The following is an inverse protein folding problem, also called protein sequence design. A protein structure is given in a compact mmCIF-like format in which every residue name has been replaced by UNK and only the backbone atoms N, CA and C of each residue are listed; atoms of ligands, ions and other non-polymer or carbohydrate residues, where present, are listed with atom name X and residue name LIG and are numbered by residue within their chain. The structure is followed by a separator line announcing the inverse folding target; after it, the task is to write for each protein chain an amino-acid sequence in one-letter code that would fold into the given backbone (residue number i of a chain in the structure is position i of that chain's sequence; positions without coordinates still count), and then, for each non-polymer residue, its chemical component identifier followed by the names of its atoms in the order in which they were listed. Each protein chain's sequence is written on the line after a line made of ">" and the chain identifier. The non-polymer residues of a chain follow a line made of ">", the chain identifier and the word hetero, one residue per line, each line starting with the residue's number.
data_IF_865204129797
#
_entry.id   IF_865204129797
#
_cell.length_a   1.000
_cell.length_b   1.000
_cell.length_c   1.000
_cell.angle_alpha   90.00
_cell.angle_beta   90.00
_cell.angle_gamma   90.00
#
_symmetry.space_group_name_H-M   'P 1'
#
loop_
_entity.id
_entity.type
_entity.pdbx_description
1 polymer ?
#
# COMPACT_ATOMS: atom_id res chain seq x y z
N UNK A 1 -13.49 -21.97 -22.26
CA UNK A 1 -13.81 -21.21 -23.53
C UNK A 1 -14.54 -21.71 -24.02
N UNK A 2 -15.69 -20.57 -24.24
CA UNK A 2 -16.56 -20.88 -25.35
C UNK A 2 -16.34 -20.42 -27.12
N UNK A 3 -15.93 -19.43 -26.70
CA UNK A 3 -15.26 -18.41 -27.66
C UNK A 3 -14.35 -17.29 -28.41
N UNK A 4 -13.10 -17.57 -29.42
CA UNK A 4 -12.25 -16.29 -29.38
C UNK A 4 -12.08 -15.92 -30.34
N UNK A 5 -12.01 -14.25 -30.57
CA UNK A 5 -12.15 -14.07 -32.22
C UNK A 5 -10.89 -12.52 -31.60
N UNK A 6 -10.93 -12.27 -32.73
CA UNK A 6 -9.53 -11.05 -32.92
C UNK A 6 -10.58 -9.44 -32.91
N UNK A 7 -9.89 -8.38 -31.77
CA UNK A 7 -10.78 -6.74 -32.39
C UNK A 7 -10.62 -6.35 -33.40
N UNK A 8 -10.90 -6.15 -34.33
CA UNK A 8 -10.95 -5.40 -35.69
C UNK A 8 -11.96 -4.01 -35.38
N UNK A 9 -11.05 -3.11 -35.68
CA UNK A 9 -11.63 -1.89 -35.73
C UNK A 9 -12.54 -1.54 -34.15
N UNK A 10 -11.87 -1.81 -33.42
CA UNK A 10 -12.45 -1.65 -31.88
C UNK A 10 -13.62 -2.63 -31.78
N UNK A 11 -13.74 -3.65 -32.24
CA UNK A 11 -15.08 -4.31 -31.77
C UNK A 11 -14.82 -5.75 -31.91
N UNK A 12 -15.55 -6.58 -31.71
CA UNK A 12 -15.79 -8.04 -31.74
C UNK A 12 -16.79 -8.62 -31.56
N UNK A 13 -16.57 -10.00 -32.51
CA UNK A 13 -18.10 -10.33 -32.12
C UNK A 13 -17.37 -11.87 -31.58
N UNK A 14 -18.45 -12.21 -30.89
CA UNK A 14 -17.82 -13.09 -29.94
C UNK A 14 -19.38 -14.48 -29.78
N UNK A 15 -19.68 -15.38 -31.25
CA UNK A 15 -20.25 -16.74 -31.04
C UNK A 15 -20.49 -17.26 -29.67
N UNK A 16 -21.36 -17.61 -28.90
CA UNK A 16 -21.68 -18.84 -28.16
C UNK A 16 -22.44 -19.61 -28.80
N UNK A 17 -22.06 -20.82 -28.69
CA UNK A 17 -22.52 -21.89 -29.20
C UNK A 17 -23.43 -22.92 -27.84
N UNK A 18 -23.48 -22.15 -26.91
CA UNK A 18 -24.38 -22.50 -25.64
C UNK A 18 -25.30 -22.25 -25.11
N UNK A 19 -26.54 -23.48 -24.70
CA UNK A 19 -28.13 -23.11 -24.75
C UNK A 19 -27.45 -22.28 -23.10
N UNK A 20 -28.35 -21.29 -23.53
CA UNK A 20 -29.05 -20.86 -22.00
C UNK A 20 -29.60 -21.87 -21.05
N UNK A 21 -29.43 -21.76 -19.59
CA UNK A 21 -30.45 -22.53 -18.91
C UNK A 21 -31.21 -21.55 -18.28
N UNK A 22 -32.15 -22.44 -17.07
CA UNK A 22 -33.23 -21.71 -16.20
C UNK A 22 -32.13 -20.75 -15.25
N UNK A 23 -32.91 -19.54 -15.38
CA UNK A 23 -32.75 -18.53 -14.24
C UNK A 23 -31.24 -17.54 -14.76
N UNK A 24 -30.57 -17.03 -13.60
CA UNK A 24 -29.09 -16.29 -14.13
C UNK A 24 -28.03 -17.09 -15.11
N UNK A 25 -27.80 -16.45 -16.05
CA UNK A 25 -26.51 -17.00 -16.79
C UNK A 25 -25.33 -16.09 -17.01
N UNK A 26 -24.11 -16.30 -16.57
CA UNK A 26 -23.52 -15.13 -16.24
C UNK A 26 -21.97 -15.79 -17.59
N UNK A 27 -21.60 -14.38 -18.23
CA UNK A 27 -20.35 -14.78 -19.50
C UNK A 27 -19.75 -13.40 -18.53
N UNK A 28 -18.72 -14.01 -19.15
CA UNK A 28 -17.19 -12.99 -19.04
C UNK A 28 -16.09 -12.81 -20.12
N UNK A 29 -16.42 -12.16 -20.15
CA UNK A 29 -15.28 -11.57 -21.45
C UNK A 29 -13.65 -11.27 -21.62
N UNK A 30 -12.70 -11.98 -21.98
CA UNK A 30 -11.46 -11.65 -21.28
C UNK A 30 -10.98 -11.17 -22.62
N UNK A 31 -10.04 -9.81 -22.60
CA UNK A 31 -9.29 -10.05 -23.42
C UNK A 31 -7.08 -10.19 -23.20
N UNK A 32 -7.00 -10.69 -24.07
CA UNK A 32 -5.33 -10.72 -24.05
C UNK A 32 -4.69 -9.62 -24.72
N UNK A 33 -3.95 -8.96 -23.95
CA UNK A 33 -2.94 -7.63 -24.47
C UNK A 33 -1.37 -7.68 -24.32
N UNK A 34 -1.27 -7.13 -25.79
CA UNK A 34 0.49 -6.94 -26.50
C UNK A 34 1.17 -6.70 -25.23
N UNK A 35 1.72 -7.13 -24.01
CA UNK A 35 2.16 -6.33 -23.26
C UNK A 35 3.29 -5.43 -23.40
N UNK A 36 3.96 -6.03 -24.15
CA UNK A 36 5.65 -5.19 -25.01
C UNK A 36 4.67 -3.40 -25.53
N UNK A 37 3.45 -3.41 -26.09
CA UNK A 37 2.88 -2.02 -26.51
C UNK A 37 2.10 -1.58 -25.54
N UNK A 38 1.59 -1.96 -24.38
CA UNK A 38 0.82 -1.41 -23.61
C UNK A 38 1.22 -0.14 -22.88
N UNK A 39 0.89 0.87 -22.77
CA UNK A 39 1.06 2.60 -22.01
C UNK A 39 -0.15 2.03 -20.33
N UNK A 40 0.26 1.45 -19.57
CA UNK A 40 -0.41 0.82 -18.37
C UNK A 40 -1.34 2.32 -17.35
N UNK A 41 -0.75 3.38 -18.46
CA UNK A 41 -1.35 4.38 -17.53
C UNK A 41 -2.50 5.07 -18.56
N UNK A 42 -3.19 4.36 -19.88
CA UNK A 42 -4.08 4.53 -20.34
C UNK A 42 -5.46 4.02 -20.29
N UNK A 43 -6.79 4.67 -19.49
CA UNK A 43 -7.73 4.22 -19.49
C UNK A 43 -8.21 3.41 -20.55
N UNK A 44 -8.70 2.19 -20.70
CA UNK A 44 -9.60 1.71 -21.40
C UNK A 44 -11.42 1.82 -21.20
N UNK A 45 -12.15 1.14 -22.41
CA UNK A 45 -13.66 1.16 -22.02
C UNK A 45 -13.84 0.30 -22.92
N UNK A 46 -14.51 -0.58 -22.25
CA UNK A 46 -15.34 -2.12 -23.08
C UNK A 46 -16.80 -1.82 -23.04
N UNK A 47 -17.36 -2.13 -23.30
CA UNK A 47 -18.74 -1.96 -23.58
C UNK A 47 -20.12 -2.90 -24.76
N UNK A 48 -20.43 -3.96 -24.17
CA UNK A 48 -21.70 -4.55 -24.99
C UNK A 48 -22.47 -3.54 -25.94
N UNK A 49 -22.57 -4.09 -27.32
CA UNK A 49 -22.74 -3.30 -28.22
C UNK A 49 -24.73 -3.63 -28.59
N UNK A 50 -24.35 -4.91 -28.30
CA UNK A 50 -25.50 -6.04 -28.76
C UNK A 50 -25.27 -7.21 -28.38
N UNK A 51 -26.24 -8.05 -28.01
CA UNK A 51 -26.59 -10.06 -27.63
C UNK A 51 -27.55 -10.45 -28.30
N UNK A 52 -27.77 -11.22 -28.88
CA UNK A 52 -28.52 -11.87 -29.54
C UNK A 52 -28.88 -13.32 -29.29
N UNK A 53 -29.83 -13.58 -28.96
CA UNK A 53 -30.20 -15.10 -28.40
C UNK A 53 -31.25 -15.94 -29.65
N UNK A 54 -30.60 -17.00 -30.18
CA UNK A 54 -31.11 -17.59 -31.32
C UNK A 54 -31.67 -16.49 -32.69
N UNK A 55 -31.00 -15.25 -32.67
CA UNK A 55 -31.09 -14.51 -33.94
C UNK A 55 -31.73 -13.14 -33.55
N UNK A 56 -32.67 -13.44 -32.35
CA UNK A 56 -33.03 -12.50 -32.30
C UNK A 56 -32.17 -11.48 -30.57
N UNK A 57 -32.28 -10.08 -31.28
CA UNK A 57 -31.79 -9.22 -30.29
C UNK A 57 -32.84 -9.20 -29.12
N UNK A 58 -31.91 -9.34 -27.79
CA UNK A 58 -32.03 -8.69 -26.48
C UNK A 58 -31.90 -7.52 -26.40
N UNK A 59 -33.13 -6.75 -25.39
CA UNK A 59 -32.53 -5.64 -24.66
C UNK A 59 -31.25 -5.30 -23.55
N UNK A 60 -30.32 -4.32 -23.65
CA UNK A 60 -29.29 -4.23 -22.88
C UNK A 60 -29.69 -3.80 -21.88
N UNK A 61 -29.59 -4.31 -20.62
CA UNK A 61 -29.49 -2.95 -19.21
C UNK A 61 -27.78 -2.56 -19.03
N UNK A 62 -27.25 -1.16 -19.08
CA UNK A 62 -26.25 -0.83 -19.42
C UNK A 62 -26.02 -0.14 -17.28
N UNK A 63 -25.14 -1.09 -16.65
CA UNK A 63 -24.27 -0.47 -15.55
C UNK A 63 -23.33 0.53 -15.91
N UNK A 64 -23.75 1.69 -16.59
CA UNK A 64 -22.99 2.93 -16.38
C UNK A 64 -21.75 2.82 -17.24
N UNK A 65 -20.92 3.90 -17.47
CA UNK A 65 -19.73 3.77 -18.60
C UNK A 65 -18.20 3.84 -17.64
N UNK A 66 -18.54 2.63 -17.11
CA UNK A 66 -16.95 2.39 -16.55
C UNK A 66 -15.53 2.67 -17.20
N UNK A 67 -15.13 3.57 -17.06
CA UNK A 67 -13.60 3.63 -17.24
C UNK A 67 -12.69 2.37 -16.43
N UNK A 68 -11.84 1.55 -16.97
CA UNK A 68 -10.94 0.62 -16.38
C UNK A 68 -9.58 0.88 -16.48
N UNK A 69 -8.67 0.36 -15.80
CA UNK A 69 -7.36 0.67 -15.88
C UNK A 69 -6.90 -0.79 -15.58
N UNK A 70 -5.63 -0.66 -16.62
CA UNK A 70 -5.02 -1.55 -16.51
C UNK A 70 -3.97 -2.33 -15.73
N UNK A 71 -3.96 -3.12 -14.73
CA UNK A 71 -3.12 -3.54 -13.70
C UNK A 71 -1.95 -4.84 -14.07
N UNK A 72 -1.07 -4.53 -13.34
CA UNK A 72 0.10 -5.77 -13.64
C UNK A 72 -0.01 -6.82 -12.34
N UNK A 73 0.04 -8.12 -12.44
CA UNK A 73 0.00 -8.73 -11.00
C UNK A 73 1.34 -8.54 -10.62
N UNK A 74 1.98 -8.44 -9.69
CA UNK A 74 2.87 -8.13 -9.05
C UNK A 74 3.27 -9.49 -8.51
N UNK A 75 2.18 -10.25 -7.75
CA UNK A 75 2.29 -11.29 -6.78
C UNK A 75 0.66 -11.95 -6.84
N UNK A 76 0.59 -13.12 -6.89
CA UNK A 76 -0.58 -14.00 -6.67
C UNK A 76 -0.34 -15.01 -6.00
N UNK A 77 -1.42 -15.49 -4.79
CA UNK A 77 -1.43 -16.87 -4.41
C UNK A 77 -0.76 -17.76 -5.33
N UNK A 78 0.20 -18.89 -4.80
CA UNK A 78 0.63 -20.17 -5.21
C UNK A 78 2.17 -19.46 -6.15
N UNK A 79 2.63 -17.89 -6.30
CA UNK A 79 3.89 -17.32 -6.72
C UNK A 79 4.99 -18.20 -5.22
N UNK A 80 5.75 -18.40 -6.10
CA UNK A 80 7.00 -18.84 -5.32
C UNK A 80 6.94 -20.01 -4.47
N UNK A 81 5.64 -20.86 -3.96
CA UNK A 81 5.52 -21.69 -3.36
C UNK A 81 4.72 -20.79 -1.87
N UNK A 82 4.48 -19.71 -2.18
CA UNK A 82 3.35 -19.17 -0.38
C UNK A 82 1.99 -19.11 -1.06
N UNK A 83 0.85 -19.50 -0.01
CA UNK A 83 -0.25 -19.01 0.28
C UNK A 83 -0.61 -18.01 -0.32
N UNK A 84 0.22 -16.54 0.55
CA UNK A 84 -0.45 -15.15 0.16
C UNK A 84 0.64 -14.49 0.32
N UNK A 85 0.47 -13.07 -0.38
CA UNK A 85 1.36 -11.96 -0.32
C UNK A 85 0.20 -11.04 0.43
N UNK A 86 0.54 -9.80 1.15
CA UNK A 86 0.02 -9.06 2.11
C UNK A 86 0.87 -7.84 2.06
N UNK A 87 0.03 -6.61 2.54
CA UNK A 87 0.86 -5.33 3.55
C UNK A 87 1.71 -4.81 2.15
N UNK A 88 1.45 -4.11 1.15
CA UNK A 88 2.34 -3.53 0.00
C UNK A 88 2.78 -2.41 0.51
N UNK A 89 4.20 -1.94 0.14
CA UNK A 89 4.81 -1.09 0.44
C UNK A 89 5.29 -0.60 -1.58
N UNK A 90 5.57 0.82 -1.74
CA UNK A 90 5.97 1.37 -2.39
C UNK A 90 6.62 2.38 -2.96
N UNK A 91 7.55 2.37 -3.60
CA UNK A 91 8.28 3.66 -3.49
C UNK A 91 8.97 3.73 -4.85
N UNK A 92 9.36 5.14 -5.21
CA UNK A 92 10.15 4.85 -6.99
C UNK A 92 11.62 5.61 -6.50
N UNK A 93 12.79 4.90 -7.05
CA UNK A 93 13.93 4.97 -6.89
C UNK A 93 14.41 6.70 -7.54
N UNK A 94 15.47 7.42 -7.14
CA UNK A 94 16.17 8.12 -7.90
C UNK A 94 16.40 7.83 -9.49
N UNK A 95 16.69 6.68 -9.72
CA UNK A 95 16.72 5.98 -11.41
C UNK A 95 15.32 5.73 -11.66
N UNK A 96 14.43 6.04 -11.66
CA UNK A 96 13.03 5.87 -11.90
C UNK A 96 12.57 4.28 -11.86
N UNK A 97 13.74 3.27 -10.53
CA UNK A 97 13.11 1.47 -10.32
C UNK A 97 11.89 1.89 -9.31
N UNK A 98 11.13 1.25 -9.55
CA UNK A 98 10.08 0.76 -8.97
C UNK A 98 10.52 -0.05 -7.90
N UNK A 99 10.41 0.19 -6.56
CA UNK A 99 10.00 -0.63 -5.50
C UNK A 99 9.14 -1.06 -4.67
N UNK A 100 8.93 -2.95 -4.83
CA UNK A 100 7.90 -2.89 -4.08
C UNK A 100 8.15 -3.83 -3.24
N UNK A 101 7.45 -3.64 -1.92
CA UNK A 101 7.83 -4.31 -0.69
C UNK A 101 6.56 -5.25 -0.05
N UNK A 102 6.70 -6.33 0.31
CA UNK A 102 5.01 -6.83 0.59
C UNK A 102 5.64 -7.97 1.81
N UNK A 103 4.76 -8.55 2.75
CA UNK A 103 4.72 -9.42 3.05
C UNK A 103 4.78 -10.92 2.15
N UNK A 104 5.42 -11.74 2.30
CA UNK A 104 5.62 -13.49 1.76
C UNK A 104 4.76 -14.34 3.29
N UNK A 105 3.63 -14.83 2.63
CA UNK A 105 2.89 -15.65 3.82
C UNK A 105 3.18 -16.52 3.37
N UNK A 106 3.91 -18.07 3.77
CA UNK A 106 4.12 -19.23 2.93
C UNK A 106 3.14 -20.08 3.58
N UNK A 107 2.11 -20.29 4.55
CA UNK A 107 1.62 -21.39 5.34
C UNK A 107 0.09 -21.55 5.36
N UNK A 108 -0.57 -19.42 5.16
CA UNK A 108 -1.56 -19.35 5.26
C UNK A 108 -2.17 -17.42 4.83
N UNK A 109 -3.00 -16.63 5.05
CA UNK A 109 -2.94 -15.10 5.25
C UNK A 109 -2.70 -14.70 6.25
N UNK A 110 -2.59 -15.07 7.21
CA UNK A 110 -2.62 -15.26 9.17
C UNK A 110 -2.09 -13.70 8.74
N UNK A 111 -2.10 -12.62 9.77
CA UNK A 111 -1.03 -11.91 10.63
C UNK A 111 -0.08 -12.70 11.66
N UNK A 112 0.88 -12.04 12.04
CA UNK A 112 2.38 -12.30 12.66
C UNK A 112 1.45 -13.05 13.70
N UNK A 113 1.77 -13.94 14.57
CA UNK A 113 2.78 -15.09 13.99
C UNK A 113 2.52 -15.80 13.18
N UNK A 114 3.52 -16.50 12.09
CA UNK A 114 3.29 -17.24 10.80
C UNK A 114 4.90 -17.40 10.43
N UNK A 115 4.68 -18.06 9.18
CA UNK A 115 6.30 -18.53 8.27
C UNK A 115 5.79 -17.14 7.65
N UNK A 116 6.49 -15.92 7.86
CA UNK A 116 6.31 -15.14 6.90
C UNK A 116 7.57 -14.56 6.85
N UNK A 117 7.70 -13.94 5.89
CA UNK A 117 9.11 -13.16 5.68
C UNK A 117 9.03 -11.50 4.50
N UNK A 118 9.71 -10.67 4.41
CA UNK A 118 9.38 -9.85 3.71
C UNK A 118 10.56 -9.80 2.52
N UNK A 119 9.46 -10.02 1.42
CA UNK A 119 9.73 -9.88 -0.34
C UNK A 119 10.30 -8.58 -0.61
N UNK A 120 10.79 -8.50 -1.82
CA UNK A 120 10.88 -7.57 -2.65
C UNK A 120 11.03 -7.94 -4.37
N UNK A 121 9.68 -7.26 -4.82
CA UNK A 121 10.34 -6.99 -6.04
C UNK A 121 10.51 -5.42 -7.27
N UNK A 122 11.44 -5.42 -8.16
CA UNK A 122 11.81 -4.24 -8.08
C UNK A 122 11.30 -4.15 -10.26
N UNK A 123 10.61 -3.28 -11.18
CA UNK A 123 10.13 -2.58 -11.98
C UNK A 123 11.11 -1.81 -12.46
N UNK A 124 11.69 -1.75 -13.59
CA UNK A 124 12.73 -0.35 -14.25
C UNK A 124 11.81 -0.09 -15.55
N UNK A 125 10.56 -0.37 -15.84
CA UNK A 125 9.58 -0.25 -16.71
C UNK A 125 8.48 0.38 -16.50
N UNK A 126 8.69 1.22 -15.34
CA UNK A 126 7.28 1.76 -15.11
C UNK A 126 6.01 0.86 -14.35
N UNK A 127 6.45 -0.43 -13.85
CA UNK A 127 5.42 -1.18 -13.75
C UNK A 127 4.63 -2.39 -14.84
N UNK A 128 5.42 -2.10 -15.77
CA UNK A 128 4.92 -3.10 -16.81
C UNK A 128 5.47 -4.16 -16.69
N UNK A 129 6.82 -4.63 -15.90
CA UNK A 129 7.36 -6.09 -15.54
C UNK A 129 7.69 -6.14 -14.60
N UNK A 130 7.85 -6.65 -13.61
CA UNK A 130 8.17 -7.14 -12.26
C UNK A 130 9.45 -8.24 -12.33
N UNK A 131 10.26 -7.72 -11.73
CA UNK A 131 12.02 -9.03 -11.80
C UNK A 131 11.03 -10.39 -10.54
N UNK A 132 12.02 -11.11 -10.99
CA UNK A 132 11.63 -12.20 -9.91
C UNK A 132 11.99 -11.52 -8.15
N UNK A 133 11.03 -11.97 -7.38
CA UNK A 133 11.03 -12.00 -5.80
C UNK A 133 12.24 -12.05 -5.57
N UNK A 134 12.79 -11.38 -4.69
CA UNK A 134 14.05 -11.74 -3.42
C UNK A 134 13.35 -11.34 -1.84
N UNK A 135 13.82 -12.41 -1.05
CA UNK A 135 13.50 -12.09 0.28
C UNK A 135 14.89 -11.72 1.05
N UNK A 136 14.31 -10.14 1.36
CA UNK A 136 15.47 -9.50 2.21
C UNK A 136 15.71 -9.16 3.29
N UNK A 137 14.41 -10.02 4.27
CA UNK A 137 14.60 -9.84 5.15
C UNK A 137 13.39 -11.68 5.86
N UNK A 138 14.27 -12.22 6.38
CA UNK A 138 14.33 -13.32 6.89
C UNK A 138 14.82 -13.92 7.92
N UNK A 139 14.17 -14.00 9.12
CA UNK A 139 14.94 -14.50 10.52
C UNK A 139 15.34 -16.36 10.64
N UNK A 140 14.78 -17.10 10.07
CA UNK A 140 14.50 -18.25 9.89
C UNK A 140 14.26 -19.15 11.37
N UNK A 141 15.39 -20.00 11.48
CA UNK A 141 15.76 -21.23 12.59
C UNK A 141 16.38 -20.03 13.53
N UNK A 142 15.59 -18.74 14.54
CA UNK A 142 15.99 -18.32 16.11
C UNK A 142 15.52 -18.88 17.44
N UNK A 143 16.42 -19.16 18.57
CA UNK A 143 15.98 -19.09 19.93
C UNK A 143 15.57 -20.46 19.70
N UNK A 144 16.39 -21.92 19.22
CA UNK A 144 15.54 -23.14 19.32
C UNK A 144 14.24 -22.72 19.32
N UNK A 145 13.54 -22.25 18.23
CA UNK A 145 12.11 -21.96 17.59
C UNK A 145 12.32 -22.04 15.72
N UNK A 146 11.68 -22.87 15.47
CA UNK A 146 11.40 -22.58 13.83
C UNK A 146 10.76 -21.27 13.33
N UNK A 147 11.75 -21.23 11.65
CA UNK A 147 10.94 -20.37 11.33
C UNK A 147 9.28 -19.60 11.55
N UNK A 148 8.16 -20.46 11.34
CA UNK A 148 7.00 -20.42 12.13
C UNK A 148 6.73 -19.46 13.11
N UNK A 149 7.70 -19.76 14.11
CA UNK A 149 7.74 -18.55 15.08
C UNK A 149 8.80 -17.57 15.18
N UNK A 150 9.35 -17.58 14.08
CA UNK A 150 9.97 -16.08 13.55
C UNK A 150 9.97 -15.21 12.71
N UNK A 151 8.45 -15.31 12.16
CA UNK A 151 7.85 -14.29 11.37
C UNK A 151 8.11 -12.40 11.34
N UNK A 152 8.44 -12.42 10.57
CA UNK A 152 8.87 -10.91 10.30
C UNK A 152 7.92 -10.72 9.59
N UNK A 153 7.35 -9.27 9.11
CA UNK A 153 6.09 -8.73 8.78
C UNK A 153 5.94 -6.99 8.38
N UNK A 154 4.33 -7.13 8.17
CA UNK A 154 4.02 -5.42 8.23
C UNK A 154 5.58 -4.45 7.09
N UNK A 155 5.94 -4.98 6.00
CA UNK A 155 6.71 -4.21 5.75
C UNK A 155 6.69 -2.55 5.06
N UNK A 156 7.51 -1.59 5.63
CA UNK A 156 7.76 -0.27 5.22
C UNK A 156 8.55 -0.10 4.51
N UNK A 157 8.50 0.83 2.82
CA UNK A 157 10.04 1.34 2.40
C UNK A 157 10.00 2.62 2.59
N UNK A 158 11.45 3.14 2.28
CA UNK A 158 11.85 4.67 2.05
C UNK A 158 12.73 4.75 1.04
N UNK A 159 13.01 5.91 0.18
CA UNK A 159 14.57 5.63 -0.38
C UNK A 159 14.82 7.58 0.76
N UNK A 160 16.10 7.23 1.12
CA UNK A 160 16.70 8.43 1.16
C UNK A 160 17.30 9.20 -0.52
N UNK A 161 16.52 10.30 -0.53
CA UNK A 161 16.41 11.25 -1.82
C UNK A 161 18.33 11.93 -1.43
N UNK A 162 18.68 12.21 -0.73
CA UNK A 162 19.92 12.24 -0.76
C UNK A 162 20.91 11.95 -1.72
N UNK A 163 21.30 10.25 -0.31
CA UNK A 163 22.48 9.45 -0.72
C UNK A 163 21.60 8.29 -2.09
N UNK A 164 20.70 7.96 -2.20
CA UNK A 164 19.88 7.00 -2.87
C UNK A 164 19.65 5.42 -2.34
N UNK A 165 20.07 5.50 -0.95
CA UNK A 165 19.91 4.38 -0.23
C UNK A 165 18.56 3.99 -0.30
N UNK A 166 18.31 2.80 0.19
CA UNK A 166 16.45 2.25 -0.04
C UNK A 166 16.67 1.68 1.58
N UNK A 167 15.71 1.78 2.49
CA UNK A 167 15.49 0.79 3.64
C UNK A 167 14.08 0.49 3.61
N UNK A 168 14.08 -0.26 4.13
CA UNK A 168 13.03 -1.30 4.76
C UNK A 168 13.03 -1.56 5.94
N UNK A 169 11.99 -1.54 6.81
CA UNK A 169 11.75 -1.54 8.04
C UNK A 169 10.53 -2.31 8.08
N UNK A 170 10.61 -3.62 9.26
CA UNK A 170 9.45 -4.63 9.35
C UNK A 170 9.70 -4.81 11.09
N UNK A 171 8.73 -5.30 11.13
CA UNK A 171 8.45 -6.42 12.81
C UNK A 171 8.61 -7.39 12.63
N UNK A 172 9.71 -8.05 13.76
CA UNK A 172 9.58 -9.85 13.82
C UNK A 172 9.35 -10.15 15.23
N UNK A 173 8.54 -10.84 15.24
CA UNK A 173 8.23 -11.56 16.27
C UNK A 173 8.97 -13.20 16.67
N UNK A 174 8.83 -13.58 18.02
CA UNK A 174 9.80 -14.64 18.47
C UNK A 174 8.72 -15.14 19.39
N UNK A 175 8.25 -16.43 19.24
CA UNK A 175 8.00 -17.41 20.28
C UNK A 175 6.70 -17.67 21.06
N UNK A 176 5.59 -16.55 20.39
CA UNK A 176 4.25 -16.03 21.08
C UNK A 176 3.48 -17.43 20.78
N UNK A 177 3.91 -18.14 19.85
CA UNK A 177 3.25 -19.87 20.10
C UNK A 177 1.91 -19.59 19.56
N UNK A 178 1.34 -19.18 18.39
CA UNK A 178 0.35 -19.01 17.31
C UNK A 178 -0.58 -17.97 17.85
N UNK A 179 -0.41 -17.11 18.72
CA UNK A 179 -1.07 -15.97 19.07
C UNK A 179 -0.67 -14.90 17.81
N UNK A 180 -2.14 -14.26 17.44
CA UNK A 180 -1.83 -12.87 17.49
C UNK A 180 -0.51 -12.18 17.86
N UNK A 181 0.38 -11.40 17.09
CA UNK A 181 1.21 -10.67 17.91
C UNK A 181 0.71 -9.55 18.34
N UNK A 182 -0.42 -8.95 18.09
CA UNK A 182 -1.03 -7.98 18.72
C UNK A 182 -1.50 -8.01 20.16
N UNK A 183 -1.73 -9.28 20.62
CA UNK A 183 -2.35 -9.98 21.91
C UNK A 183 -1.27 -10.58 22.03
N UNK A 184 -0.24 -11.03 22.08
CA UNK A 184 0.50 -12.52 22.50
C UNK A 184 1.83 -11.80 22.94
N UNK A 185 2.16 -10.50 22.61
CA UNK A 185 3.51 -10.12 22.81
C UNK A 185 3.29 -9.36 24.17
N UNK A 186 4.39 -9.35 25.02
CA UNK A 186 5.20 -8.62 26.61
C UNK A 186 5.11 -7.46 26.33
N UNK A 187 5.40 -6.79 27.62
CA UNK A 187 6.08 -5.68 28.22
C UNK A 187 7.44 -6.20 27.87
N UNK A 188 8.66 -5.39 27.90
CA UNK A 188 9.82 -5.65 27.85
C UNK A 188 10.44 -5.49 26.43
N UNK A 189 12.04 -5.47 26.70
CA UNK A 189 13.07 -5.40 24.83
C UNK A 189 13.39 -6.22 24.22
N UNK A 190 13.61 -7.74 24.98
CA UNK A 190 14.02 -8.82 24.33
C UNK A 190 13.46 -9.47 23.23
N UNK A 191 13.68 -9.94 22.30
CA UNK A 191 12.81 -10.92 21.33
C UNK A 191 11.73 -11.61 22.24
N UNK A 192 12.27 -12.69 23.46
CA UNK A 192 11.59 -13.73 24.22
C UNK A 192 10.09 -13.10 24.68
N UNK A 193 10.13 -11.63 24.66
CA UNK A 193 9.32 -10.73 25.47
C UNK A 193 8.38 -10.18 24.79
N UNK A 194 9.18 -9.80 23.67
CA UNK A 194 8.15 -7.89 22.50
C UNK A 194 8.43 -8.23 20.98
N UNK A 195 7.44 -8.27 20.60
CA UNK A 195 8.23 -7.78 18.71
C UNK A 195 9.38 -6.82 18.60
N UNK A 196 10.03 -6.83 17.51
CA UNK A 196 11.14 -6.25 17.57
C UNK A 196 11.36 -5.46 15.88
N UNK A 197 11.50 -4.24 16.26
CA UNK A 197 12.06 -3.55 15.18
C UNK A 197 13.42 -3.72 14.55
N UNK A 198 13.31 -4.28 13.24
CA UNK A 198 14.17 -4.73 12.26
C UNK A 198 14.25 -3.41 10.93
N UNK A 199 15.75 -3.42 10.91
CA UNK A 199 15.55 -2.60 9.66
C UNK A 199 17.19 -2.75 8.31
N UNK A 200 17.08 -2.94 7.37
CA UNK A 200 17.89 -3.30 6.45
C UNK A 200 18.05 -2.70 5.08
N UNK A 201 18.98 -2.50 4.51
CA UNK A 201 18.95 -0.82 3.00
C UNK A 201 19.68 -1.62 2.19
N UNK A 202 19.56 -1.28 0.94
CA UNK A 202 20.11 -1.48 -0.07
C UNK A 202 20.71 0.20 -0.91
N UNK A 203 22.36 -0.19 -1.41
CA UNK A 203 22.75 1.22 -1.75
C UNK A 203 22.91 0.81 -3.53
N UNK A 204 22.36 -0.19 -4.58
CA UNK A 204 22.46 -0.28 -5.16
C UNK A 204 21.08 -0.56 -6.29
N UNK A 205 20.24 0.35 -5.77
CA UNK A 205 19.11 0.27 -6.36
C UNK A 205 17.95 -0.67 -6.18
N UNK A 206 18.40 -1.32 -5.01
CA UNK A 206 17.35 -2.96 -4.20
C UNK A 206 17.90 -4.31 -5.26
N UNK A 207 18.97 -4.04 -5.64
CA UNK A 207 19.60 -4.94 -6.47
C UNK A 207 20.33 -6.58 -5.22
N UNK A 208 21.15 -5.75 -3.98
CA UNK A 208 21.46 -6.51 -2.80
C UNK A 208 20.51 -5.40 -1.19
N UNK A 209 20.82 -6.51 -0.55
CA UNK A 209 20.60 -5.78 0.58
C UNK A 209 21.48 -6.41 1.98
N UNK A 210 21.04 -5.19 2.64
CA UNK A 210 22.23 -5.71 4.27
C UNK A 210 21.39 -6.68 4.95
N UNK A 211 22.17 -7.43 5.47
CA UNK A 211 21.54 -8.17 6.93
C UNK A 211 20.78 -7.32 7.90
N UNK A 212 19.30 -7.82 8.66
CA UNK A 212 18.57 -7.21 9.20
C UNK A 212 19.34 -6.58 10.29
N UNK A 213 19.11 -5.04 10.61
CA UNK A 213 19.85 -4.98 11.72
C UNK A 213 18.40 -4.48 12.89
N UNK A 214 18.44 -4.43 14.14
CA UNK A 214 17.21 -4.69 15.77
C UNK A 214 17.21 -3.12 15.89
N UNK A 215 16.49 -2.41 15.57
CA UNK A 215 16.43 -0.39 16.26
C UNK A 215 15.59 -0.73 17.21
N UNK A 216 14.89 -1.63 17.55
CA UNK A 216 13.98 -1.61 18.89
C UNK A 216 14.55 -0.76 20.17
N UNK A 217 15.81 -0.87 20.17
CA UNK A 217 16.29 -0.45 21.52
C UNK A 217 16.51 1.02 21.49
N UNK A 218 16.33 1.95 20.20
CA UNK A 218 16.58 3.32 19.76
C UNK A 218 15.31 4.18 20.07
N UNK A 219 13.91 3.17 19.65
CA UNK A 219 12.67 3.54 19.81
C UNK A 219 11.78 3.48 20.88
N UNK A 220 11.54 1.77 21.02
CA UNK A 220 10.77 1.12 21.95
C UNK A 220 11.13 1.58 23.62
N UNK A 221 9.90 2.11 24.38
CA UNK A 221 10.19 1.84 26.04
C UNK A 221 9.67 0.75 26.29
N UNK A 222 10.68 -0.29 28.07
CA UNK A 222 10.29 -1.32 28.20
C UNK A 222 8.83 -1.10 28.73
N UNK A 223 8.04 -0.65 29.06
CA UNK A 223 6.84 -0.43 29.62
C UNK A 223 5.56 -0.79 28.52
N UNK A 224 5.90 -0.15 26.91
CA UNK A 224 5.15 -1.12 26.14
C UNK A 224 5.53 -1.95 25.48
N UNK A 225 3.82 -2.90 24.96
CA UNK A 225 3.89 -4.27 24.60
C UNK A 225 4.28 -4.44 23.23
N UNK A 226 3.90 -3.65 22.01
CA UNK A 226 4.21 -3.93 21.00
C UNK A 226 4.85 -2.39 20.85
N UNK A 227 5.80 -2.66 19.55
CA UNK A 227 5.92 -1.33 18.63
C UNK A 227 5.98 -1.78 17.45
N UNK A 228 5.87 -1.22 15.99
CA UNK A 228 5.57 -1.16 14.69
C UNK A 228 5.49 -0.25 14.02
N UNK A 229 6.13 -0.24 13.17
CA UNK A 229 6.02 0.44 12.14
C UNK A 229 4.62 0.55 11.46
N UNK A 230 4.15 1.65 10.95
CA UNK A 230 3.04 1.85 9.99
C UNK A 230 3.82 1.37 8.47
N UNK A 231 2.37 0.24 7.88
CA UNK A 231 2.87 -0.26 6.77
C UNK A 231 2.62 0.83 5.67
N UNK A 232 3.87 -0.06 4.55
CA UNK A 232 3.68 1.01 3.07
C UNK A 232 4.61 1.81 2.73
N UNK A 233 4.85 3.11 3.23
CA UNK A 233 6.08 4.30 3.23
C UNK A 233 6.91 4.76 4.15
N UNK A 234 7.47 5.27 4.21
CA UNK A 234 8.42 6.18 4.65
C UNK A 234 8.50 7.44 3.89
N UNK A 235 9.21 8.43 4.00
CA UNK A 235 9.56 10.04 3.20
C UNK A 235 10.59 10.16 4.02
N UNK A 236 11.47 11.16 2.32
CA UNK A 236 12.31 12.18 3.03
C UNK A 236 12.17 13.31 2.73
N UNK A 237 12.27 14.00 4.23
CA UNK A 237 11.55 15.85 3.97
C UNK A 237 12.75 16.38 3.19
N UNK A 238 12.10 17.37 3.11
CA UNK A 238 12.85 18.77 2.56
C UNK A 238 14.03 18.74 2.93
N UNK A 239 14.48 19.20 3.89
CA UNK A 239 15.58 18.81 4.68
C UNK A 239 16.67 17.60 5.02
N UNK A 240 16.44 16.71 4.32
CA UNK A 240 16.78 15.43 4.74
C UNK A 240 16.81 14.26 5.34
N UNK A 241 15.82 14.89 6.37
CA UNK A 241 15.17 14.11 7.20
C UNK A 241 14.70 12.62 7.21
N UNK A 242 15.24 12.11 7.40
CA UNK A 242 14.10 10.37 7.14
C UNK A 242 12.88 10.06 8.34
N UNK A 243 11.75 9.55 7.73
CA UNK A 243 10.49 9.46 8.24
C UNK A 243 9.95 8.33 8.07
N UNK A 244 9.79 7.37 9.31
CA UNK A 244 8.58 6.15 9.30
C UNK A 244 7.81 6.79 10.25
N UNK A 245 6.42 6.46 9.76
CA UNK A 245 5.38 6.20 10.85
C UNK A 245 5.61 5.33 11.30
N UNK A 246 4.55 5.38 13.02
CA UNK A 246 4.87 4.02 14.07
C UNK A 246 3.77 3.82 14.68
N UNK A 247 3.99 2.84 15.48
CA UNK A 247 2.72 2.80 16.22
C UNK A 247 3.08 2.03 17.32
N UNK A 248 2.90 2.38 18.44
CA UNK A 248 3.13 1.34 19.82
C UNK A 248 1.56 0.54 20.53
N UNK A 249 1.74 -0.35 21.33
CA UNK A 249 0.73 -0.45 22.22
C UNK A 249 1.36 0.11 23.49
N UNK A 250 0.22 1.05 24.36
CA UNK A 250 0.73 1.36 25.43
C UNK A 250 0.55 0.68 26.58
N UNK A 251 0.91 1.00 27.73
CA UNK A 251 0.70 0.19 29.28
C UNK A 251 -0.82 0.05 29.44
N UNK A 252 -1.90 0.92 29.02
CA UNK A 252 -3.05 0.76 28.91
C UNK A 252 -3.57 -0.12 27.67
N UNK A 253 -2.55 -0.66 27.31
CA UNK A 253 -3.24 -1.45 26.03
C UNK A 253 -3.87 -1.19 25.12
N UNK A 254 -3.92 0.70 25.09
CA UNK A 254 -4.06 1.39 23.61
C UNK A 254 -3.47 1.29 23.16
N UNK A 255 -3.56 1.23 21.32
CA UNK A 255 -2.49 1.91 20.39
C UNK A 255 -2.44 3.17 20.25
N UNK A 256 -1.30 3.85 19.75
CA UNK A 256 -0.91 5.31 19.79
C UNK A 256 0.06 4.89 18.64
N UNK A 257 -0.51 6.01 17.50
CA UNK A 257 0.30 6.13 16.07
C UNK A 257 1.06 7.60 16.21
N UNK A 258 2.53 7.72 15.93
CA UNK A 258 3.38 8.72 16.02
C UNK A 258 4.28 8.36 14.35
N UNK A 259 5.43 9.05 14.32
CA UNK A 259 6.69 9.08 13.62
C UNK A 259 7.62 8.55 14.49
N UNK A 260 8.85 7.67 13.64
CA UNK A 260 10.20 8.01 13.87
C UNK A 260 10.89 8.74 12.92
N UNK A 261 12.00 8.75 12.98
CA UNK A 261 12.96 9.91 12.13
C UNK A 261 14.25 9.54 12.65
N UNK A 262 15.23 10.28 11.87
CA UNK A 262 16.73 9.94 11.38
C UNK A 262 17.17 10.90 11.16
N UNK A 263 18.34 11.51 11.19
CA UNK A 263 19.17 12.46 11.09
C UNK A 263 20.31 12.34 10.14
N UNK A 264 20.66 11.33 9.96
CA UNK A 264 22.07 10.92 9.90
C UNK A 264 22.19 10.03 8.98
N UNK A 265 21.18 9.69 7.81
CA UNK A 265 21.23 8.93 6.56
C UNK A 265 20.80 7.38 7.37
N UNK A 266 19.96 7.42 8.33
CA UNK A 266 19.44 5.46 8.81
C UNK A 266 20.09 5.22 9.77
N UNK A 267 21.42 6.11 10.45
CA UNK A 267 22.07 5.41 11.31
C UNK A 267 21.86 5.23 12.82
N UNK A 268 20.77 6.29 13.01
CA UNK A 268 20.27 6.45 14.32
C UNK A 268 18.90 6.80 14.43
N UNK A 269 17.99 6.39 14.87
CA UNK A 269 16.35 6.88 14.52
C UNK A 269 15.85 7.06 16.29
N UNK A 270 14.64 8.05 16.07
CA UNK A 270 14.60 9.03 17.60
C UNK A 270 12.89 8.65 17.19
N UNK A 271 12.34 8.91 18.56
CA UNK A 271 10.99 9.07 18.58
C UNK A 271 10.19 10.21 19.45
N UNK A 272 9.76 11.24 19.32
CA UNK A 272 9.04 11.84 20.18
C UNK A 272 7.90 11.15 21.05
N UNK A 273 6.55 12.24 21.02
CA UNK A 273 5.23 11.78 21.28
C UNK A 273 4.46 11.25 20.67
N UNK A 274 3.42 10.25 20.87
CA UNK A 274 2.55 10.06 19.88
C UNK A 274 1.67 11.00 19.18
N UNK A 275 0.85 11.01 18.13
CA UNK A 275 0.25 12.05 17.68
C UNK A 275 -1.32 12.01 18.16
N UNK A 276 -2.18 10.77 18.34
CA UNK A 276 -3.24 10.33 18.76
C UNK A 276 -3.29 8.88 19.46
N UNK A 277 -4.18 9.09 20.53
CA UNK A 277 -4.49 7.71 21.26
C UNK A 277 -5.47 6.76 20.24
N UNK A 278 -6.11 5.61 20.45
CA UNK A 278 -6.33 4.61 19.82
C UNK A 278 -6.28 4.73 18.11
N UNK A 279 -5.26 4.97 18.14
CA UNK A 279 -5.08 5.02 16.28
C UNK A 279 -4.05 3.85 16.02
N UNK A 280 -3.69 3.41 14.72
CA UNK A 280 -2.92 2.73 14.62
C UNK A 280 -2.10 2.70 13.43
N UNK A 281 -2.41 1.98 12.47
CA UNK A 281 -1.36 2.11 10.97
C UNK A 281 -1.47 3.83 10.37
N UNK A 282 -0.39 4.53 9.93
CA UNK A 282 -0.35 5.92 9.90
C UNK A 282 0.86 5.87 8.56
N UNK A 283 0.43 7.07 8.02
CA UNK A 283 1.05 7.22 6.30
C UNK A 283 1.61 8.55 6.83
N UNK A 284 2.65 9.16 6.66
CA UNK A 284 3.18 10.42 6.52
C UNK A 284 3.33 11.07 5.25
N UNK A 285 3.31 12.70 5.38
CA UNK A 285 3.50 13.16 3.81
C UNK A 285 4.21 14.75 4.55
N UNK A 286 4.78 15.37 4.26
CA UNK A 286 5.50 16.71 4.01
C UNK A 286 4.59 17.53 3.36
N UNK A 287 3.78 18.27 3.96
CA UNK A 287 2.51 19.03 3.26
C UNK A 287 3.00 20.55 2.77
N UNK A 288 3.96 20.61 3.87
CA UNK A 288 4.80 21.66 3.06
C UNK A 288 6.53 21.90 4.25
N UNK A 289 7.31 22.44 3.69
CA UNK A 289 8.78 22.55 3.90
C UNK A 289 8.48 22.54 5.89
N UNK A 290 9.15 21.40 6.34
CA UNK A 290 9.32 20.96 7.58
C UNK A 290 7.78 20.86 8.60
N UNK A 291 6.93 20.83 7.50
CA UNK A 291 5.23 20.32 8.06
C UNK A 291 5.10 19.10 7.73
N UNK A 292 5.15 18.51 8.98
CA UNK A 292 4.48 16.72 8.51
C UNK A 292 2.69 16.51 9.01
N UNK A 293 2.33 16.12 7.69
CA UNK A 293 0.76 15.24 8.29
C UNK A 293 1.43 13.86 8.68
N UNK A 294 0.06 13.10 9.38
CA UNK A 294 0.04 11.90 9.88
C UNK A 294 -1.39 11.50 9.82
N UNK A 295 -1.71 10.86 8.48
CA UNK A 295 -2.94 10.39 8.83
C UNK A 295 -2.95 8.77 8.85
N UNK A 296 -3.31 8.39 10.28
CA UNK A 296 -4.04 7.68 10.67
C UNK A 296 -5.17 6.68 10.80
N UNK A 297 -5.08 5.28 10.99
CA UNK A 297 -6.55 4.21 10.96
C UNK A 297 -6.84 4.34 12.20
N UNK A 298 -8.34 5.26 12.61
CA UNK A 298 -9.02 5.31 13.64
C UNK A 298 -9.94 4.16 14.08
N UNK A 299 -9.53 3.58 15.62
CA UNK A 299 -10.07 2.40 15.91
C UNK A 299 -11.42 2.92 16.20
N UNK A 300 -12.10 3.92 16.78
CA UNK A 300 -13.15 4.40 16.34
C UNK A 300 -14.05 4.88 15.69
N UNK A 301 -13.98 4.34 14.55
CA UNK A 301 -14.58 3.93 13.37
C UNK A 301 -15.23 5.67 12.80
N UNK A 302 -14.35 6.52 13.25
CA UNK A 302 -15.27 8.05 13.13
C UNK A 302 -14.71 9.08 11.74
N UNK A 303 -14.10 7.78 10.70
CA UNK A 303 -13.13 8.49 9.67
C UNK A 303 -11.48 8.38 10.37
N UNK A 304 -10.92 8.75 8.95
CA UNK A 304 -9.21 8.94 9.46
C UNK A 304 -9.22 9.99 10.17
N UNK A 305 -8.09 9.51 11.36
CA UNK A 305 -7.75 10.74 12.49
C UNK A 305 -6.19 11.16 11.75
N UNK A 306 -6.57 13.00 11.36
CA UNK A 306 -5.25 13.35 10.99
C UNK A 306 -4.51 14.23 11.83
N UNK A 307 -3.34 14.51 11.72
CA UNK A 307 -2.25 15.45 12.94
C UNK A 307 -1.49 15.96 12.24
N UNK A 308 -1.11 17.27 12.69
CA UNK A 308 0.50 18.01 11.74
C UNK A 308 0.95 17.99 12.81
N UNK A 309 2.54 18.30 12.82
CA UNK A 309 3.49 18.35 13.77
C UNK A 309 4.42 19.27 12.66
N UNK A 310 5.12 20.66 13.48
CA UNK A 310 6.34 21.20 12.73
C UNK A 310 7.73 20.63 13.71
N UNK A 311 7.53 20.08 14.70
CA UNK A 311 8.94 19.69 15.25
C UNK A 311 9.05 17.99 15.70
N UNK A 312 9.07 17.57 14.50
CA UNK A 312 9.87 15.74 14.62
C UNK A 312 8.61 15.32 15.65
N UNK A 313 7.21 15.62 15.61
CA UNK A 313 6.32 14.81 16.75
C UNK A 313 6.84 15.25 18.34
N UNK A 314 7.79 16.35 18.74
CA UNK A 314 7.50 16.68 20.05
C UNK A 314 5.92 17.17 20.28
N UNK A 315 5.24 18.18 19.71
CA UNK A 315 3.65 18.65 19.72
C UNK A 315 3.27 17.76 18.29
N UNK A 316 1.73 17.86 18.32
CA UNK A 316 0.84 17.56 17.26
C UNK A 316 -0.51 18.79 17.50
N UNK A 317 -1.13 18.90 17.00
CA UNK A 317 -2.05 19.74 16.29
C UNK A 317 -3.05 18.63 15.35
N UNK A 318 -4.49 18.58 15.88
CA UNK A 318 -5.71 17.89 15.02
C UNK A 318 -5.86 18.72 13.56
N UNK A 319 -5.76 18.29 12.92
CA UNK A 319 -6.23 19.10 11.72
C UNK A 319 -7.58 18.73 11.26
N UNK A 320 -7.90 19.92 10.42
CA UNK A 320 -9.21 20.39 10.43
C UNK A 320 -10.15 19.13 9.42
N UNK A 321 -10.08 18.14 8.78
CA UNK A 321 -9.73 17.28 7.80
C UNK A 321 -10.19 15.97 8.56
N UNK A 322 -9.83 15.91 9.98
CA UNK A 322 -10.00 14.70 10.84
C UNK A 322 -11.57 14.22 10.95
N UNK A 323 -11.30 13.08 10.32
CA UNK A 323 -12.73 12.33 10.07
C UNK A 323 -13.79 12.77 9.49
N UNK A 324 -13.16 13.65 8.20
CA UNK A 324 -13.48 13.79 6.42
C UNK A 324 -13.30 12.51 5.69
N UNK A 325 -12.51 12.07 5.83
CA UNK A 325 -12.28 10.40 4.93
C UNK A 325 -13.02 9.97 5.61
N UNK A 326 -13.28 8.57 5.11
CA UNK A 326 -14.06 7.50 5.25
C UNK A 326 -13.04 6.75 5.33
N UNK A 327 -13.40 5.40 6.21
CA UNK A 327 -12.38 4.15 6.32
C UNK A 327 -13.02 2.75 6.98
N UNK A 328 -13.26 1.82 6.25
CA UNK A 328 -13.25 0.95 7.23
C UNK A 328 -12.75 0.20 8.09
N UNK A 329 -11.92 0.86 8.88
CA UNK A 329 -10.66 0.46 9.57
C UNK A 329 -9.64 -0.06 8.98
N UNK A 330 -9.19 0.61 8.03
CA UNK A 330 -7.89 -0.04 6.84
C UNK A 330 -6.92 0.63 7.01
N UNK A 331 -5.91 0.43 6.66
CA UNK A 331 -4.57 1.03 6.41
C UNK A 331 -4.88 1.96 4.59
N UNK A 332 -4.31 2.84 4.64
CA UNK A 332 -4.42 4.03 3.57
C UNK A 332 -3.03 4.45 3.13
N UNK A 333 -3.05 4.95 1.78
CA UNK A 333 -1.24 5.57 1.25
C UNK A 333 -2.07 7.03 1.30
N UNK A 334 -1.00 8.30 1.87
CA UNK A 334 -0.91 9.14 1.75
C UNK A 334 0.64 9.63 1.07
N UNK A 335 0.65 10.13 0.06
CA UNK A 335 1.52 10.93 -0.51
C UNK A 335 1.42 12.22 -0.91
N UNK A 336 2.47 13.26 -0.65
CA UNK A 336 2.65 14.57 -1.12
C UNK A 336 3.45 14.95 -2.76
N UNK A 337 3.12 15.89 -3.52
CA UNK A 337 3.27 15.61 -4.75
C UNK A 337 3.68 17.29 -4.92
N UNK A 338 4.50 17.33 -4.19
CA UNK A 338 4.91 18.98 -4.47
C UNK A 338 4.79 19.74 -6.27
N UNK A 339 4.85 21.25 -6.35
CA UNK A 339 4.24 22.07 -7.18
C UNK A 339 5.28 21.99 -8.49
N UNK A 340 6.92 21.86 -7.59
CA UNK A 340 8.02 21.57 -8.72
C UNK A 340 7.67 20.06 -9.25
N UNK A 341 7.30 19.09 -8.46
CA UNK A 341 7.41 17.65 -9.03
C UNK A 341 6.27 16.93 -10.21
N UNK A 342 5.59 17.89 -10.47
CA UNK A 342 4.30 17.53 -10.89
C UNK A 342 3.74 18.57 -12.44
N UNK A 343 2.86 18.08 -13.13
CA UNK A 343 2.87 19.36 -14.55
C UNK A 343 2.30 20.17 -14.21
N UNK A 344 1.17 20.42 -13.08
CA UNK A 344 0.19 20.81 -12.77
C UNK A 344 0.49 22.32 -12.25
N UNK A 345 2.10 22.61 -11.34
CA UNK A 345 2.87 23.50 -10.65
C UNK A 345 1.72 23.77 -9.65
N UNK A 346 1.18 23.22 -8.72
CA UNK A 346 0.87 23.58 -7.64
C UNK A 346 0.66 22.00 -6.64
N UNK A 347 1.00 22.36 -5.33
CA UNK A 347 0.83 21.21 -4.62
C UNK A 347 -0.50 20.54 -4.44
N UNK A 348 0.19 18.58 -4.25
CA UNK A 348 -1.01 18.17 -4.60
C UNK A 348 -1.16 17.01 -3.29
N UNK A 349 -1.71 17.37 -2.37
CA UNK A 349 -2.46 15.56 -1.52
C UNK A 349 -3.11 14.34 -2.49
N UNK A 350 -2.45 13.33 -2.93
CA UNK A 350 -3.08 11.64 -3.06
C UNK A 350 -3.47 10.91 -1.71
N UNK A 351 -4.53 10.84 -1.49
CA UNK A 351 -5.03 9.60 -0.78
C UNK A 351 -5.47 8.37 -1.30
N UNK A 352 -5.03 7.06 -1.05
CA UNK A 352 -5.64 6.06 -0.87
C UNK A 352 -5.95 5.27 0.01
N UNK A 353 -7.54 4.61 -0.47
CA UNK A 353 -7.78 3.21 0.73
C UNK A 353 -9.48 2.68 0.18
N UNK A 354 -9.72 1.73 0.27
CA UNK A 354 -11.17 1.42 0.76
C UNK A 354 -12.30 2.79 0.72
N UNK A 355 -12.85 3.17 0.23
CA UNK A 355 -13.80 4.46 0.38
C UNK A 355 -14.77 4.19 0.96
N UNK A 356 -15.29 3.30 1.79
CA UNK A 356 -16.08 2.86 2.63
C UNK A 356 -15.94 2.66 4.30
N UNK A 357 -17.77 2.81 4.56
CA UNK A 357 -17.36 2.92 6.13
C UNK A 357 -17.53 1.37 6.98
N UNK A 358 -17.86 0.26 6.08
CA UNK A 358 -17.86 -0.51 6.46
C UNK A 358 -17.82 -1.99 5.16
N UNK A 359 -16.49 -3.42 5.56
CA UNK A 359 -16.29 -4.34 4.37
C UNK A 359 -15.39 -3.42 3.82
N UNK A 360 -14.55 -4.03 3.15
CA UNK A 360 -12.93 -3.40 2.37
C UNK A 360 -13.29 -3.75 1.03
N UNK A 361 -13.81 -2.71 0.40
CA UNK A 361 -14.36 -2.80 -1.16
C UNK A 361 -13.99 -1.36 -1.87
N UNK A 362 -14.38 -0.97 -2.89
CA UNK A 362 -14.29 0.42 -3.34
C UNK A 362 -12.93 1.34 -2.86
N UNK A 363 -11.67 0.72 -3.75
CA UNK A 363 -10.38 1.32 -3.44
C UNK A 363 -10.04 2.34 -4.26
N UNK A 364 -9.86 3.65 -3.94
CA UNK A 364 -10.30 4.94 -4.10
C UNK A 364 -8.97 6.02 -4.02
N UNK A 365 -8.62 6.43 -4.98
CA UNK A 365 -7.31 7.55 -5.12
C UNK A 365 -8.47 8.42 -4.90
N UNK A 366 -7.79 10.04 -3.89
CA UNK A 366 -8.63 11.18 -3.85
C UNK A 366 -7.43 12.28 -3.78
N UNK A 367 -7.81 13.19 -4.63
CA UNK A 367 -7.03 13.80 -4.73
C UNK A 367 -7.25 15.67 -3.66
N UNK A 368 -6.31 15.90 -3.46
CA UNK A 368 -6.63 17.79 -2.39
C UNK A 368 -5.47 19.01 -2.94
N UNK A 369 -6.14 19.86 -3.24
CA UNK A 369 -5.38 21.17 -3.60
C UNK A 369 -5.15 21.69 -2.81
N UNK A 370 -5.72 21.81 -1.55
CA UNK A 370 -5.41 23.19 -0.40
C UNK A 370 -4.82 22.51 0.61
N UNK A 371 -3.93 21.32 1.15
CA UNK A 371 -2.71 21.17 1.87
C UNK A 371 -3.92 20.11 2.74
N UNK A 372 -4.62 19.11 2.15
CA UNK A 372 -5.93 17.76 2.81
C UNK A 372 -6.76 18.62 3.52
N UNK A 373 -7.16 20.13 3.21
CA UNK A 373 -8.23 20.23 3.79
C UNK A 373 -9.85 19.93 3.59
N UNK A 374 -9.84 19.76 2.22
CA UNK A 374 -11.05 19.21 1.46
C UNK A 374 -10.62 18.34 0.30
N UNK A 375 -11.51 17.36 0.00
CA UNK A 375 -11.24 15.93 -0.40
C UNK A 375 -12.75 15.95 -1.62
N UNK A 376 -12.45 15.91 -2.48
CA UNK A 376 -13.56 16.84 -3.33
C UNK A 376 -13.75 15.31 -3.82
N UNK A 377 -15.18 15.20 -3.97
CA UNK A 377 -15.77 13.75 -5.02
C UNK A 377 -14.98 13.57 -6.60
N UNK A 378 -15.10 15.38 -7.23
CA UNK A 378 -14.77 15.40 -8.22
C UNK A 378 -13.23 15.12 -8.92
N UNK A 379 -12.62 14.96 -7.81
CA UNK A 379 -11.32 14.78 -7.64
C UNK A 379 -10.83 12.92 -7.40
N UNK A 380 -11.58 12.63 -7.09
CA UNK A 380 -11.80 11.09 -7.03
C UNK A 380 -11.56 10.15 -8.31
N UNK A 381 -10.90 8.45 -8.38
CA UNK A 381 -10.81 7.67 -8.94
C UNK A 381 -10.95 6.35 -8.61
N UNK A 382 -11.98 6.06 -8.97
CA UNK A 382 -12.56 4.25 -8.27
C UNK A 382 -11.37 3.24 -9.22
N UNK A 383 -10.78 2.65 -8.73
CA UNK A 383 -9.81 1.67 -9.01
C UNK A 383 -10.65 0.00 -9.30
N UNK A 384 -11.16 0.00 -8.19
CA UNK A 384 -11.77 -1.67 -7.82
C UNK A 384 -13.26 -1.60 -7.16
N UNK A 385 -13.69 -2.11 -7.38
CA UNK A 385 -15.65 -1.81 -6.96
C UNK A 385 -15.46 -2.74 -5.88
N UNK A 386 -14.56 -4.09 -6.07
CA UNK A 386 -15.22 -5.66 -5.32
C UNK A 386 -14.60 -5.89 -4.12
N UNK A 387 -14.87 -6.66 -3.19
CA UNK A 387 -14.07 -6.94 -1.99
C UNK A 387 -12.68 -6.96 -2.18
N UNK A 388 -11.70 -6.51 -1.48
CA UNK A 388 -10.62 -7.46 -1.39
C UNK A 388 -9.92 -6.51 0.23
N UNK A 389 -8.34 -6.92 0.02
CA UNK A 389 -7.93 -6.78 1.88
C UNK A 389 -7.77 -5.46 1.79
N UNK A 390 -7.53 -4.78 1.14
CA UNK A 390 -7.44 -2.89 1.36
C UNK A 390 -6.43 -2.41 1.58
N UNK A 391 -5.15 -2.59 1.37
CA UNK A 391 -4.15 -2.11 1.99
C UNK A 391 -3.47 -1.60 0.55
N UNK A 392 -3.12 -0.31 0.68
CA UNK A 392 -2.25 0.18 -0.80
C UNK A 392 -1.21 0.92 -0.21
N UNK A 393 -0.12 0.96 -1.47
CA UNK A 393 1.06 2.38 -0.91
C UNK A 393 0.94 2.85 -2.44
N UNK A 394 0.85 4.07 -2.83
CA UNK A 394 1.44 4.95 -3.79
C UNK A 394 2.71 5.57 -3.95
N UNK A 395 3.41 5.32 -4.77
CA UNK A 395 4.63 6.38 -5.65
C UNK A 395 3.93 6.52 -6.93
N UNK A 396 4.96 8.35 -6.85
CA UNK A 396 5.24 9.10 -8.04
C UNK A 396 6.14 7.90 -9.18
N UNK A 397 5.64 8.06 -10.49
CA UNK A 397 6.80 7.40 -11.45
C UNK A 397 7.33 8.18 -12.08
N UNK A 398 6.55 9.39 -12.46
CA UNK A 398 7.11 10.38 -13.29
C UNK A 398 6.23 11.56 -12.96
N UNK A 399 6.23 13.20 -13.49
CA UNK A 399 5.83 14.58 -12.85
C UNK A 399 4.56 14.33 -13.40
N UNK A 400 3.66 13.33 -13.91
CA UNK A 400 2.15 13.14 -14.92
C UNK A 400 1.70 11.88 -14.23
N UNK A 401 2.24 10.85 -13.72
CA UNK A 401 1.95 9.71 -13.03
C UNK A 401 1.92 9.02 -12.14
N UNK A 402 0.71 8.45 -10.92
CA UNK A 402 1.40 7.76 -9.61
C UNK A 402 0.93 6.65 -10.04
N UNK A 403 1.46 5.76 -9.41
CA UNK A 403 1.62 4.38 -9.75
C UNK A 403 1.24 4.18 -8.08
N UNK A 404 0.23 2.79 -8.13
CA UNK A 404 -0.27 2.42 -7.03
C UNK A 404 -0.04 1.00 -7.21
N UNK A 405 0.08 0.24 -5.74
CA UNK A 405 0.45 -0.82 -5.37
C UNK A 405 -0.79 -1.47 -4.85
N UNK A 406 -1.32 -2.11 -4.51
CA UNK A 406 -2.33 -2.26 -3.10
C UNK A 406 -2.97 -4.18 -3.94
N UNK A 407 -3.86 -4.52 -2.52
CA UNK A 407 -4.24 -5.67 -2.36
C UNK A 407 -5.53 -5.96 -3.07
N UNK A 408 -5.87 -6.63 -4.47
CA UNK A 408 -6.82 -5.96 -5.37
C UNK A 408 -7.86 -7.40 -5.13
N UNK A 409 -8.64 -7.19 -6.01
CA UNK A 409 -9.49 -8.36 -5.85
C UNK A 409 -9.32 -9.05 -7.21
N UNK A 410 -8.68 -8.94 -7.87
CA UNK A 410 -8.33 -9.62 -8.99
C UNK A 410 -6.81 -10.44 -9.11
N UNK A 411 -6.40 -10.07 -7.97
CA UNK A 411 -4.88 -10.61 -7.94
C UNK A 411 -4.18 -9.80 -6.21
N UNK A 412 -3.76 -10.57 -5.42
CA UNK A 412 -3.50 -10.09 -4.32
C UNK A 412 -2.24 -8.92 -4.31
N UNK A 413 -1.86 -8.45 -5.13
CA UNK A 413 -0.99 -7.37 -5.48
C UNK A 413 -1.05 -6.99 -6.65
N UNK A 414 -1.43 -6.15 -6.84
CA UNK A 414 -1.89 -4.97 -8.42
C UNK A 414 -1.46 -4.04 -8.64
N UNK A 415 -0.59 -3.89 -9.20
CA UNK A 415 0.11 -2.49 -9.74
C UNK A 415 -0.17 -1.93 -10.65
N UNK A 416 -0.96 -0.50 -10.63
CA UNK A 416 -1.81 0.43 -11.84
C UNK A 416 -0.88 1.91 -12.05
N UNK A 417 -1.06 2.11 -12.83
CA UNK A 417 -0.50 3.32 -13.13
C UNK A 417 -1.47 4.06 -13.42
N UNK A 418 -1.47 5.62 -12.82
CA UNK A 418 -2.67 6.40 -13.31
C UNK A 418 -2.48 7.83 -13.35
N UNK A 419 -2.76 8.55 -14.42
CA UNK A 419 -1.88 10.02 -14.98
C UNK A 419 -3.12 10.73 -14.05
N UNK A 420 -2.27 11.85 -13.30
CA UNK A 420 -2.57 12.93 -12.92
C UNK A 420 -4.35 13.86 -13.36
N UNK A 421 -3.91 13.87 -14.16
CA UNK A 421 -4.91 14.33 -14.84
C UNK A 421 -6.40 13.77 -14.86
N UNK A 422 -6.50 12.68 -14.32
CA UNK A 422 -7.79 11.86 -14.14
C UNK A 422 -7.99 12.00 -12.91
N UNK A 423 -7.40 12.25 -11.74
CA UNK A 423 -7.19 13.24 -10.56
C UNK A 423 -8.00 14.10 -10.58
N UNK A 424 -7.20 14.81 -10.92
CA UNK A 424 -7.38 16.70 -11.25
C UNK A 424 -8.13 16.97 -12.41
N UNK A 425 -9.50 17.40 -11.83
CA UNK A 425 -10.32 18.14 -13.02
C UNK A 425 -10.17 19.61 -12.83
N UNK A 426 -9.92 20.25 -13.89
CA UNK A 426 -9.90 21.95 -13.62
C UNK A 426 -11.31 22.29 -13.47
N UNK A 427 -11.32 23.04 -12.60
CA UNK A 427 -12.83 23.91 -12.34
C UNK A 427 -12.87 24.97 -13.46
#
# INVERSE_FOLDING_TARGET
>A
EISTTRIKDGKAYLPCGKALVDGPNYMYVSMEIAAEKVDLSMPFKADVQAISVDGKQVDIEKDGNAVRHLGTSVRQAGDDGSDSYRIPGLVTTKKGTLIAVYDVRYDSSQDLQCNIDIGVSRSIDSGRTWEKMRVVMDLGEWGGLPQAQNGIGDPAVLVDEETGEIFVIAVWTHGIGGRRAWSGVKQGMTPEETAQLMICSSKDDGKTWSKPVNITSQIKQPEWYMTLQGPGRGITMHDGTLVFPIQYIGTDRIPNAGIIYSKDHGKTWHMHNHACTNTTEAQVAEVSPGVLMLNMRDNRRTGRRVCTTTDLGKTWTEHPSSGHLVEPVCMASLISVPADDNVFGRDILLFSNPATTEGRHHMTIRASLDGGHTWNEANSLLLDEEELWGYSCMSMIDNETVGILYEGSTSQLVFQAIKLKELIREM
#
